data_IF_163013361553
#
_entry.id   IF_163013361553
#
_cell.length_a   1.000
_cell.length_b   1.000
_cell.length_c   1.000
_cell.angle_alpha   90.00
_cell.angle_beta   90.00
_cell.angle_gamma   90.00
#
_symmetry.space_group_name_H-M   'P 1'
#
loop_
_entity.id
_entity.type
_entity.pdbx_description
1 polymer ?
#
# COMPACT_ATOMS: atom_id res chain seq x y z
N UNK A 1 29.40 22.77 21.00
CA UNK A 1 28.08 22.56 21.01
C UNK A 1 27.95 20.71 20.68
N UNK A 2 27.73 19.69 21.36
CA UNK A 2 27.02 18.54 20.27
C UNK A 2 25.66 18.78 19.73
N UNK A 3 25.70 18.28 18.92
CA UNK A 3 23.98 18.44 17.78
C UNK A 3 23.49 17.09 17.58
N UNK A 4 22.41 17.14 17.58
CA UNK A 4 22.07 15.74 16.47
C UNK A 4 21.66 15.98 15.58
N UNK A 5 22.86 14.90 14.40
CA UNK A 5 22.61 15.18 13.19
C UNK A 5 21.36 15.42 12.47
N UNK A 6 21.57 16.28 11.39
CA UNK A 6 20.29 17.12 10.37
C UNK A 6 19.45 15.33 9.88
N UNK A 7 20.27 14.25 9.45
CA UNK A 7 19.54 13.15 8.66
C UNK A 7 18.82 12.06 9.92
N UNK A 8 19.33 12.40 11.04
CA UNK A 8 18.59 11.82 12.34
C UNK A 8 17.51 12.50 12.97
N UNK A 9 17.12 13.83 12.95
CA UNK A 9 16.35 14.98 13.46
C UNK A 9 14.76 14.33 12.87
N UNK A 10 15.26 14.89 11.56
CA UNK A 10 13.86 14.42 10.83
C UNK A 10 13.17 12.87 11.47
N UNK A 11 13.53 11.83 11.62
CA UNK A 11 13.55 10.69 12.16
C UNK A 11 12.88 10.77 13.71
N UNK A 12 14.09 11.63 14.30
CA UNK A 12 13.78 11.64 15.56
C UNK A 12 11.78 12.57 15.72
N UNK A 13 11.98 13.43 14.85
CA UNK A 13 10.57 14.46 15.14
C UNK A 13 9.52 13.17 14.82
N UNK A 14 9.69 12.63 13.73
CA UNK A 14 8.78 11.87 13.47
C UNK A 14 8.09 10.75 14.62
N UNK A 15 8.93 10.18 15.04
CA UNK A 15 8.92 9.38 16.34
C UNK A 15 8.29 9.99 17.81
N UNK A 16 9.06 10.77 18.00
CA UNK A 16 8.06 11.93 18.92
C UNK A 16 7.00 11.97 18.70
N UNK A 17 6.16 12.62 17.70
CA UNK A 17 4.70 12.66 16.89
C UNK A 17 4.25 11.40 17.31
N UNK A 18 4.46 10.24 16.99
CA UNK A 18 3.85 8.60 17.28
C UNK A 18 3.86 8.26 18.47
N UNK A 19 5.08 8.56 19.63
CA UNK A 19 4.96 8.20 20.60
C UNK A 19 3.59 9.33 21.38
N UNK A 20 3.63 10.43 21.33
CA UNK A 20 3.21 11.78 21.75
C UNK A 20 1.38 10.94 21.63
N UNK A 21 0.69 10.34 20.11
CA UNK A 21 -0.29 10.13 19.71
C UNK A 21 -0.36 9.10 20.15
N UNK A 22 0.59 7.94 20.43
CA UNK A 22 0.05 6.97 21.56
C UNK A 22 -0.45 7.24 23.13
N UNK A 23 0.26 7.75 23.57
CA UNK A 23 0.30 8.76 24.81
C UNK A 23 -1.02 9.43 24.94
N UNK A 24 -1.21 10.07 24.47
CA UNK A 24 -2.92 10.61 24.00
C UNK A 24 -4.02 9.69 24.07
N UNK A 25 -3.80 8.57 23.01
CA UNK A 25 -5.02 7.43 23.08
C UNK A 25 -5.38 6.74 24.65
N UNK A 26 -4.02 6.85 25.43
CA UNK A 26 -3.93 6.26 26.74
C UNK A 26 -4.24 7.01 27.95
N UNK A 27 -4.25 8.49 27.34
CA UNK A 27 -4.36 9.39 28.25
C UNK A 27 -4.80 10.89 27.39
N UNK A 28 -6.07 11.30 27.83
CA UNK A 28 -6.32 12.06 26.51
C UNK A 28 -5.70 13.60 27.06
N UNK A 29 -5.33 13.60 28.27
CA UNK A 29 -4.55 14.81 28.49
C UNK A 29 -3.23 15.20 27.95
N UNK A 30 -2.50 14.10 27.15
CA UNK A 30 -1.52 14.73 26.35
C UNK A 30 -1.46 15.47 25.15
N UNK A 31 -2.25 16.38 25.20
CA UNK A 31 -2.48 16.85 23.72
C UNK A 31 -1.55 17.91 22.90
N UNK A 32 -1.85 18.28 21.75
CA UNK A 32 -0.31 18.45 21.15
C UNK A 32 0.36 19.87 22.31
N UNK A 33 -1.00 20.97 22.46
CA UNK A 33 -0.52 21.88 23.60
C UNK A 33 0.30 21.86 24.72
N UNK A 34 -0.33 20.92 25.28
CA UNK A 34 0.55 20.14 26.51
C UNK A 34 1.86 19.77 26.65
N UNK A 35 1.46 18.85 25.78
CA UNK A 35 2.84 18.09 25.35
C UNK A 35 3.94 19.25 25.16
N UNK A 36 3.94 20.23 24.00
CA UNK A 36 4.76 21.13 23.56
C UNK A 36 4.86 21.88 24.48
N UNK A 37 4.22 22.82 25.77
CA UNK A 37 4.37 23.77 26.32
C UNK A 37 5.96 23.59 27.15
N UNK A 38 5.91 24.85 27.23
CA UNK A 38 7.55 25.45 27.51
C UNK A 38 8.70 25.20 26.83
N UNK A 39 8.52 24.29 25.74
CA UNK A 39 9.46 23.42 24.68
C UNK A 39 9.44 24.24 23.27
N UNK A 40 8.15 24.37 22.60
CA UNK A 40 8.64 24.82 21.43
C UNK A 40 7.00 25.55 20.97
N UNK A 41 6.93 26.39 19.91
CA UNK A 41 5.76 26.42 19.43
C UNK A 41 4.92 25.24 18.35
N UNK A 42 3.42 25.39 18.40
CA UNK A 42 2.93 24.61 17.74
C UNK A 42 3.36 24.28 15.97
N UNK A 43 3.77 25.70 15.25
CA UNK A 43 4.38 25.54 14.13
C UNK A 43 5.88 24.79 13.72
N UNK A 44 6.46 25.38 15.10
CA UNK A 44 8.18 24.93 14.98
C UNK A 44 7.80 23.43 15.42
N UNK A 45 6.99 22.54 16.23
CA UNK A 45 6.68 20.97 15.98
C UNK A 45 5.60 20.31 14.84
N UNK A 46 5.20 21.07 14.37
CA UNK A 46 4.42 20.98 13.48
C UNK A 46 6.01 20.50 12.04
N UNK A 47 6.96 21.16 12.09
CA UNK A 47 8.05 21.11 11.22
C UNK A 47 8.63 20.12 11.26
N UNK A 48 9.42 19.77 13.14
CA UNK A 48 9.98 18.70 13.01
C UNK A 48 10.17 16.99 12.49
N UNK A 49 8.52 17.12 11.71
CA UNK A 49 8.40 15.91 11.41
C UNK A 49 8.60 16.02 9.50
N UNK A 50 8.83 17.05 9.34
CA UNK A 50 9.42 17.23 7.27
C UNK A 50 10.66 17.59 7.13
N UNK A 51 11.20 18.63 8.75
CA UNK A 51 12.57 19.42 8.16
C UNK A 51 13.34 19.57 9.74
N UNK A 52 14.59 19.43 9.65
CA UNK A 52 15.56 19.27 10.51
C UNK A 52 15.66 20.74 11.14
N UNK A 53 14.95 20.72 12.39
CA UNK A 53 15.29 21.83 13.44
C UNK A 53 16.89 22.18 13.73
N UNK A 54 17.46 23.79 13.57
CA UNK A 54 18.82 23.87 13.83
C UNK A 54 19.01 23.56 14.99
N UNK A 55 18.00 23.75 16.48
CA UNK A 55 18.66 23.54 17.60
C UNK A 55 17.92 22.10 18.31
N UNK A 56 19.55 21.58 18.42
CA UNK A 56 18.75 20.13 18.69
C UNK A 56 18.15 20.71 20.23
N UNK A 57 18.10 21.26 21.27
CA UNK A 57 17.82 21.28 22.72
C UNK A 57 15.84 20.80 22.70
N UNK A 58 15.43 21.75 21.54
CA UNK A 58 13.81 21.27 21.14
C UNK A 58 13.85 19.56 21.18
N UNK A 59 14.08 18.80 20.59
CA UNK A 59 14.41 17.51 20.24
C UNK A 59 14.40 16.93 21.59
N UNK A 60 15.68 17.36 22.43
CA UNK A 60 15.84 16.60 23.88
C UNK A 60 14.77 17.12 24.88
N UNK A 61 14.39 18.00 24.78
CA UNK A 61 13.24 18.35 25.85
C UNK A 61 11.96 17.79 25.16
N UNK A 62 11.83 16.98 24.19
CA UNK A 62 10.52 16.67 23.65
C UNK A 62 10.94 14.75 24.07
N UNK A 63 11.99 14.60 23.74
CA UNK A 63 12.47 13.51 24.14
C UNK A 63 12.07 13.24 25.90
N UNK A 64 12.58 14.05 26.64
CA UNK A 64 12.90 13.79 28.06
C UNK A 64 11.02 14.10 28.80
N UNK A 65 10.29 14.31 27.88
CA UNK A 65 8.94 14.21 28.08
C UNK A 65 8.06 13.06 27.97
N UNK A 66 8.75 12.54 26.96
CA UNK A 66 8.67 10.66 27.27
C UNK A 66 9.41 10.06 27.62
N UNK A 67 10.32 10.31 28.62
CA UNK A 67 11.45 9.59 29.46
C UNK A 67 12.10 8.74 28.14
N UNK A 68 12.62 9.40 27.30
CA UNK A 68 13.82 8.91 26.53
C UNK A 68 15.11 10.34 26.32
N UNK A 69 15.54 9.75 26.12
CA UNK A 69 16.72 10.73 25.71
C UNK A 69 17.96 10.55 24.39
N UNK A 70 18.54 11.48 24.30
CA UNK A 70 19.77 11.35 22.80
C UNK A 70 20.98 11.44 23.67
N UNK A 71 21.45 10.07 22.85
CA UNK A 71 22.96 9.90 23.18
C UNK A 71 24.00 10.98 22.26
N UNK A 72 24.45 11.63 23.26
CA UNK A 72 25.36 12.75 22.20
C UNK A 72 27.02 12.27 22.82
N UNK A 73 27.33 11.25 23.32
CA UNK A 73 28.80 10.60 23.57
C UNK A 73 28.84 9.73 22.23
N UNK A 74 29.98 10.26 22.04
CA UNK A 74 30.38 9.77 20.35
C UNK A 74 31.20 8.33 19.95
N UNK A 75 31.80 7.58 21.57
CA UNK A 75 32.30 6.54 21.96
C UNK A 75 31.30 5.66 21.75
N UNK A 76 30.37 6.29 23.11
CA UNK A 76 29.20 5.23 23.30
C UNK A 76 28.34 4.63 21.80
N UNK A 77 28.19 6.38 21.00
CA UNK A 77 27.39 6.17 20.19
C UNK A 77 27.95 5.26 18.48
N UNK A 78 29.08 5.08 18.46
CA UNK A 78 29.88 4.54 17.39
C UNK A 78 30.07 3.42 18.50
N UNK A 79 29.76 2.55 19.53
CA UNK A 79 29.77 1.37 20.00
C UNK A 79 28.31 1.02 19.10
N UNK A 80 27.41 1.98 19.62
CA UNK A 80 25.83 2.02 19.05
C UNK A 80 25.76 1.27 17.78
N UNK A 81 26.67 2.26 17.01
CA UNK A 81 26.37 2.35 15.74
C UNK A 81 27.32 1.44 15.28
N UNK A 82 27.98 0.62 15.55
CA UNK A 82 29.18 -0.28 15.63
C UNK A 82 28.04 -2.00 16.14
N UNK A 83 27.68 -1.71 17.04
CA UNK A 83 26.56 -2.66 17.25
C UNK A 83 25.48 -2.69 16.27
N UNK A 84 25.21 -1.66 15.49
CA UNK A 84 23.35 -1.66 14.76
C UNK A 84 23.88 -1.84 13.53
N UNK A 85 25.59 -2.05 12.97
CA UNK A 85 26.09 -2.44 11.79
C UNK A 85 26.17 -3.85 12.00
N UNK A 86 26.58 -4.04 13.19
CA UNK A 86 26.83 -5.82 13.47
C UNK A 86 25.60 -6.26 13.78
N UNK A 87 23.92 -5.57 13.76
CA UNK A 87 23.02 -5.98 13.48
C UNK A 87 22.33 -5.74 12.16
N UNK A 88 22.69 -5.44 11.77
CA UNK A 88 22.44 -4.94 10.12
C UNK A 88 22.98 -5.68 9.36
N UNK A 89 24.30 -6.10 9.54
CA UNK A 89 25.13 -7.40 9.10
C UNK A 89 25.27 -8.39 9.43
N UNK A 90 25.09 -8.58 10.46
CA UNK A 90 24.30 -10.57 11.07
C UNK A 90 23.00 -10.46 10.31
N UNK A 91 22.29 -9.86 9.99
CA UNK A 91 20.91 -9.61 9.50
C UNK A 91 21.03 -9.68 8.08
N UNK A 92 21.74 -9.17 7.31
CA UNK A 92 22.26 -9.25 6.26
C UNK A 92 23.06 -10.29 5.69
N UNK A 93 24.42 -10.72 6.10
CA UNK A 93 25.23 -12.22 5.88
C UNK A 93 24.42 -13.20 6.24
N UNK A 94 23.73 -13.37 7.95
CA UNK A 94 23.44 -14.43 8.40
C UNK A 94 21.77 -14.99 8.55
N UNK A 95 21.18 -15.00 7.33
CA UNK A 95 19.76 -15.47 7.59
C UNK A 95 19.48 -17.29 7.96
N UNK A 96 18.92 -17.25 9.28
CA UNK A 96 18.54 -18.17 9.95
C UNK A 96 19.81 -18.55 11.09
N UNK A 97 20.72 -18.34 11.06
CA UNK A 97 21.97 -18.75 12.21
C UNK A 97 21.89 -18.39 13.91
N UNK A 98 21.71 -16.96 13.79
CA UNK A 98 21.75 -16.45 14.97
C UNK A 98 20.99 -15.78 15.56
N UNK A 99 19.55 -16.04 15.64
CA UNK A 99 18.28 -15.35 16.15
C UNK A 99 18.61 -14.63 17.60
N UNK A 100 19.15 -15.55 18.81
CA UNK A 100 19.81 -15.13 19.86
C UNK A 100 20.61 -14.13 20.10
N UNK A 101 21.74 -14.07 18.65
CA UNK A 101 21.95 -12.48 18.78
C UNK A 101 21.40 -11.07 18.91
N UNK A 102 20.76 -11.43 17.32
CA UNK A 102 19.88 -9.97 17.60
C UNK A 102 18.88 -10.00 18.50
N UNK A 103 18.69 -11.10 19.15
CA UNK A 103 17.09 -10.87 20.24
C UNK A 103 18.73 -9.82 21.45
N UNK A 104 19.64 -10.51 22.02
CA UNK A 104 20.20 -10.01 22.94
C UNK A 104 20.69 -8.13 22.37
N UNK A 105 20.99 -8.31 21.35
CA UNK A 105 21.20 -6.80 21.03
C UNK A 105 19.79 -5.78 21.19
N UNK A 106 18.56 -6.77 20.59
CA UNK A 106 17.63 -5.61 20.85
C UNK A 106 17.15 -5.40 22.09
N UNK A 107 17.33 -6.73 23.09
CA UNK A 107 17.13 -6.18 24.60
C UNK A 107 18.16 -5.35 25.34
N UNK A 108 19.42 -4.86 24.87
CA UNK A 108 20.24 -4.62 25.39
C UNK A 108 20.25 -3.14 24.91
N UNK A 109 19.60 -2.97 23.64
CA UNK A 109 19.12 -1.56 22.68
C UNK A 109 17.79 -1.22 24.30
N UNK A 110 16.71 -1.90 24.53
CA UNK A 110 15.90 -1.58 24.68
C UNK A 110 15.75 -1.19 26.39
N UNK A 111 16.66 -1.95 27.25
CA UNK A 111 17.30 -1.79 28.42
C UNK A 111 17.94 0.09 28.43
N UNK A 112 18.63 0.68 27.42
CA UNK A 112 19.50 2.09 27.53
C UNK A 112 18.55 3.03 28.07
N UNK A 113 16.70 3.44 27.24
CA UNK A 113 16.33 4.32 27.49
C UNK A 113 16.47 5.36 26.37
N UNK A 114 17.46 5.14 25.65
CA UNK A 114 17.59 6.04 24.69
C UNK A 114 16.48 5.85 23.25
N UNK A 115 16.56 6.99 22.36
CA UNK A 115 15.82 6.89 21.19
C UNK A 115 16.18 6.22 19.97
N UNK A 116 17.53 5.47 20.15
CA UNK A 116 18.60 4.51 19.33
C UNK A 116 18.10 3.48 19.07
N UNK A 117 16.93 2.37 19.80
CA UNK A 117 16.14 1.37 20.02
C UNK A 117 15.39 2.00 18.61
N UNK A 118 14.61 2.67 18.70
CA UNK A 118 13.57 3.48 17.82
C UNK A 118 14.11 3.55 16.42
N UNK A 119 15.23 4.32 16.18
CA UNK A 119 16.13 4.32 14.95
C UNK A 119 16.83 3.17 14.49
N UNK A 120 17.17 2.37 15.07
CA UNK A 120 17.78 1.14 14.86
C UNK A 120 16.58 0.09 14.51
N UNK A 121 15.58 0.02 14.60
CA UNK A 121 14.53 -0.29 14.31
C UNK A 121 13.82 0.26 12.76
N UNK A 122 13.84 1.16 12.96
CA UNK A 122 13.54 2.21 11.30
C UNK A 122 14.23 2.10 11.01
N UNK A 123 15.82 1.76 10.91
CA UNK A 123 16.94 1.95 9.87
C UNK A 123 17.10 -0.44 10.00
N UNK A 124 16.07 -0.89 10.72
CA UNK A 124 16.34 -2.28 10.31
C UNK A 124 15.32 -2.96 9.65
N UNK A 125 14.13 -1.89 8.82
CA UNK A 125 12.92 -2.15 8.39
C UNK A 125 13.19 -1.46 7.21
N UNK A 126 14.05 -1.27 6.28
CA UNK A 126 14.28 -0.91 4.67
C UNK A 126 13.00 -2.03 3.99
N UNK A 127 12.63 -1.41 2.86
CA UNK A 127 11.84 -1.84 1.63
C UNK A 127 12.57 -3.27 1.01
N UNK A 128 13.76 -3.30 1.28
CA UNK A 128 14.58 -4.46 0.90
C UNK A 128 14.49 -5.50 1.69
N UNK A 129 13.76 -5.97 2.84
CA UNK A 129 13.65 -6.68 3.73
C UNK A 129 12.18 -7.78 3.05
N UNK A 130 12.45 -8.77 3.21
CA UNK A 130 11.36 -9.92 3.43
C UNK A 130 10.81 -9.86 4.00
N UNK A 131 9.15 -10.35 3.90
CA UNK A 131 7.82 -10.02 4.79
C UNK A 131 8.37 -11.61 6.27
N UNK A 132 8.97 -12.57 5.79
CA UNK A 132 9.51 -13.55 6.75
C UNK A 132 10.62 -12.56 7.49
N UNK A 133 11.70 -12.07 6.85
CA UNK A 133 12.41 -10.93 8.14
C UNK A 133 11.92 -10.42 8.96
N UNK A 134 10.64 -9.22 8.24
CA UNK A 134 9.85 -8.45 8.99
C UNK A 134 8.84 -8.62 9.99
N UNK A 135 8.26 -9.76 9.74
CA UNK A 135 7.95 -10.89 11.29
C UNK A 135 8.80 -11.03 12.31
N UNK A 136 9.85 -11.30 11.73
CA UNK A 136 10.99 -12.23 12.84
C UNK A 136 11.20 -11.08 13.78
N UNK A 137 11.49 -9.46 13.12
CA UNK A 137 11.88 -8.45 13.92
C UNK A 137 10.31 -7.91 15.02
N UNK A 138 9.50 -7.80 13.99
CA UNK A 138 8.11 -7.80 14.41
C UNK A 138 8.26 -8.75 15.86
N UNK A 139 8.54 -10.06 15.70
CA UNK A 139 8.37 -10.91 17.18
C UNK A 139 9.33 -10.01 18.32
N UNK A 140 10.65 -10.01 17.94
CA UNK A 140 11.66 -9.11 19.28
C UNK A 140 10.87 -8.32 19.35
N UNK A 141 11.09 -6.94 19.08
CA UNK A 141 10.24 -5.51 19.19
C UNK A 141 9.46 -5.28 20.31
N UNK A 142 9.77 -4.18 21.06
CA UNK A 142 8.92 -4.25 22.06
C UNK A 142 7.70 -3.52 21.83
N UNK A 143 6.13 -4.18 22.43
CA UNK A 143 4.57 -3.53 22.07
C UNK A 143 4.35 -2.14 21.38
N UNK A 144 5.84 -1.25 21.54
CA UNK A 144 5.30 0.14 21.10
C UNK A 144 5.55 0.24 19.69
N UNK A 145 6.42 -0.52 19.14
CA UNK A 145 7.41 -0.30 17.89
C UNK A 145 6.57 -1.52 16.92
N UNK A 146 5.69 -2.26 17.54
CA UNK A 146 5.13 -3.27 16.50
C UNK A 146 4.34 -2.52 15.94
N UNK A 147 3.53 -1.41 15.95
CA UNK A 147 2.70 -0.90 15.17
C UNK A 147 3.02 -0.64 13.89
N UNK A 148 4.72 0.55 14.25
CA UNK A 148 5.47 0.81 13.31
C UNK A 148 6.02 -0.20 12.04
N UNK A 149 6.57 -1.25 12.76
CA UNK A 149 6.89 -2.46 11.62
C UNK A 149 6.04 -2.70 11.30
N UNK A 150 4.48 -3.32 11.65
CA UNK A 150 3.24 -3.51 11.03
C UNK A 150 3.12 -3.10 9.99
N UNK A 151 3.38 -1.59 9.97
CA UNK A 151 2.93 -0.61 9.00
C UNK A 151 3.71 -1.02 7.62
N UNK A 152 5.35 -1.37 7.67
CA UNK A 152 5.90 -1.59 7.12
C UNK A 152 5.82 -3.04 6.36
N UNK A 153 5.04 -3.87 7.05
CA UNK A 153 5.18 -5.59 6.55
C UNK A 153 3.72 -5.08 5.98
N UNK A 154 2.46 -4.57 6.15
CA UNK A 154 1.40 -4.00 5.11
C UNK A 154 2.51 -3.39 3.70
N UNK A 155 3.11 -2.53 3.76
CA UNK A 155 3.75 -2.20 2.42
C UNK A 155 4.30 -3.46 1.59
N UNK A 156 4.96 -3.57 2.50
CA UNK A 156 6.08 -4.69 1.93
C UNK A 156 5.03 -5.91 1.27
N UNK A 157 3.63 -6.22 2.09
CA UNK A 157 2.62 -6.93 1.59
C UNK A 157 1.85 -6.80 0.30
N UNK A 158 2.01 -5.24 0.59
CA UNK A 158 0.72 -4.93 -0.73
C UNK A 158 1.53 -4.61 -1.75
N UNK A 159 3.00 -5.12 -2.26
CA UNK A 159 4.06 -4.70 -2.99
C UNK A 159 4.43 -6.22 -3.64
N UNK A 160 4.29 -7.36 -2.54
CA UNK A 160 4.57 -8.60 -2.75
C UNK A 160 3.08 -9.06 -4.06
N UNK A 161 3.72 -10.15 -4.45
CA UNK A 161 2.68 -10.93 -5.35
C UNK A 161 1.25 -11.42 -4.76
N UNK A 162 0.07 -11.84 -5.16
CA UNK A 162 -1.15 -12.02 -3.89
C UNK A 162 -0.96 -13.39 -3.16
N UNK A 163 0.14 -14.62 -4.06
CA UNK A 163 0.09 -15.84 -3.44
C UNK A 163 0.97 -15.26 -1.64
N UNK A 164 1.52 -13.64 -1.71
CA UNK A 164 2.18 -13.44 -0.75
C UNK A 164 1.32 -13.87 1.05
N UNK A 165 0.71 -13.47 0.92
CA UNK A 165 -0.38 -13.48 1.98
C UNK A 165 -0.88 -14.99 2.77
N UNK A 166 -0.25 -15.69 3.08
CA UNK A 166 -0.50 -17.01 3.46
C UNK A 166 -1.13 -17.19 4.56
N UNK A 167 -2.17 -18.04 5.16
CA UNK A 167 -2.53 -18.25 6.39
C UNK A 167 -1.27 -18.10 7.64
N UNK A 168 -0.47 -18.48 7.48
CA UNK A 168 0.47 -18.55 8.52
C UNK A 168 0.57 -16.82 8.58
N UNK A 169 1.23 -16.53 7.76
CA UNK A 169 1.59 -14.64 7.75
C UNK A 169 -0.23 -14.03 8.34
N UNK A 170 -0.97 -14.16 7.85
CA UNK A 170 -2.56 -13.53 8.42
C UNK A 170 -2.15 -13.83 10.09
N UNK A 171 -2.20 -14.79 10.56
CA UNK A 171 -2.51 -15.26 11.70
C UNK A 171 -1.18 -14.67 12.60
N UNK A 172 0.10 -14.34 11.74
CA UNK A 172 0.80 -13.46 12.86
C UNK A 172 1.01 -11.67 12.84
N UNK A 173 -0.72 -11.47 12.15
CA UNK A 173 -0.45 -10.08 11.87
C UNK A 173 -1.38 -9.75 13.42
N UNK A 174 -0.91 -8.45 13.87
CA UNK A 174 -1.54 -8.19 15.04
C UNK A 174 -1.76 -6.77 14.79
N UNK A 175 -2.89 -6.14 15.09
CA UNK A 175 -3.30 -4.64 14.74
C UNK A 175 -3.85 -3.75 16.03
N UNK A 176 -2.93 -3.19 16.34
CA UNK A 176 -3.50 -2.13 17.59
C UNK A 176 -4.24 -0.55 17.08
N UNK A 177 -4.05 -0.87 15.51
CA UNK A 177 -4.26 0.69 15.45
C UNK A 177 -5.31 0.83 14.56
N UNK A 178 -6.46 1.87 13.94
CA UNK A 178 -7.29 1.52 13.01
C UNK A 178 -6.71 2.01 11.62
N UNK A 179 -5.66 2.79 11.79
CA UNK A 179 -4.97 2.86 10.40
C UNK A 179 -4.31 1.68 9.78
N UNK A 180 -3.45 0.51 10.90
CA UNK A 180 -3.10 -0.78 10.04
C UNK A 180 -4.00 -1.03 9.94
N UNK A 181 -5.38 -1.35 10.52
CA UNK A 181 -6.08 -2.40 9.85
C UNK A 181 -6.94 -1.90 8.93
N UNK A 182 -6.86 -0.72 8.90
CA UNK A 182 -7.65 0.14 7.36
C UNK A 182 -6.81 -0.47 6.22
N UNK A 183 -5.43 -0.32 6.63
CA UNK A 183 -4.22 -0.70 5.23
C UNK A 183 -4.75 -2.27 5.01
N UNK A 184 -4.70 -3.59 6.17
CA UNK A 184 -4.87 -4.20 5.80
C UNK A 184 -6.42 -4.63 5.65
N UNK A 185 -7.61 -3.88 5.56
CA UNK A 185 -8.49 -4.25 4.54
C UNK A 185 -8.66 -3.86 3.26
N UNK A 186 -7.66 -3.18 2.86
CA UNK A 186 -7.48 -3.22 1.40
C UNK A 186 -6.86 -4.06 0.93
N UNK A 187 -5.87 -5.13 1.93
CA UNK A 187 -5.01 -5.62 1.47
C UNK A 187 -5.56 -6.62 1.22
N UNK A 188 -6.49 -7.29 2.20
CA UNK A 188 -7.55 -8.01 2.20
C UNK A 188 -8.45 -8.36 0.89
N UNK A 189 -9.02 -6.85 0.85
CA UNK A 189 -9.49 -6.96 -0.78
C UNK A 189 -9.02 -7.11 -2.17
N UNK A 190 -7.54 -6.64 -2.25
CA UNK A 190 -6.84 -7.12 -3.36
C UNK A 190 -6.74 -8.67 -3.57
N UNK A 191 -6.84 -8.73 -2.18
CA UNK A 191 -6.37 -10.88 -2.13
C UNK A 191 -7.50 -11.35 -2.33
N UNK A 192 -9.03 -10.33 -3.31
CA UNK A 192 -10.03 -10.98 -2.89
C UNK A 192 -10.75 -11.81 -1.88
N UNK A 193 -10.31 -11.58 -0.44
CA UNK A 193 -10.72 -12.14 0.46
C UNK A 193 -12.04 -11.71 0.93
N UNK A 194 -12.83 -11.22 0.38
CA UNK A 194 -14.04 -10.56 0.27
C UNK A 194 -15.14 -10.16 1.55
N UNK A 195 -15.04 -11.88 2.16
CA UNK A 195 -16.11 -12.22 3.09
C UNK A 195 -15.15 -11.13 4.72
N UNK A 196 -13.93 -12.01 4.61
CA UNK A 196 -13.40 -11.01 6.05
C UNK A 196 -12.90 -9.51 5.73
N UNK A 197 -12.70 -9.02 4.29
CA UNK A 197 -12.51 -7.82 4.40
C UNK A 197 -14.07 -7.14 5.02
N UNK A 198 -15.12 -7.69 4.26
CA UNK A 198 -16.46 -7.63 5.24
C UNK A 198 -16.73 -7.18 6.30
N UNK A 199 -16.56 -8.49 7.15
CA UNK A 199 -16.24 -8.33 8.71
C UNK A 199 -15.71 -7.12 9.07
N UNK A 200 -14.14 -6.80 8.51
CA UNK A 200 -13.50 -6.17 9.27
C UNK A 200 -13.97 -4.96 8.47
N UNK A 201 -14.17 -4.67 7.71
CA UNK A 201 -14.99 -3.48 7.47
C UNK A 201 -15.97 -2.90 8.19
N UNK A 202 -17.53 -3.52 8.61
CA UNK A 202 -18.19 -3.92 9.16
C UNK A 202 -17.93 -3.33 11.23
N UNK A 203 -16.75 -4.14 11.47
CA UNK A 203 -15.95 -3.78 12.67
C UNK A 203 -15.55 -2.20 12.96
N UNK A 204 -14.89 -1.99 11.88
CA UNK A 204 -13.73 -0.70 11.67
C UNK A 204 -15.25 0.61 11.74
N UNK A 205 -16.50 0.47 10.98
CA UNK A 205 -17.65 1.47 11.17
C UNK A 205 -17.95 1.04 12.25
N UNK A 206 -18.00 0.60 12.83
CA UNK A 206 -18.41 0.51 14.55
C UNK A 206 -17.67 1.19 15.57
N UNK A 207 -16.32 1.76 15.06
CA UNK A 207 -15.27 2.55 15.92
C UNK A 207 -14.77 3.94 15.70
N UNK A 208 -14.83 4.81 16.84
CA UNK A 208 -14.07 6.08 16.74
C UNK A 208 -13.05 6.49 15.53
N UNK A 209 -13.84 6.88 14.63
CA UNK A 209 -12.23 6.81 13.32
C UNK A 209 -12.17 8.36 13.02
N UNK A 210 -11.21 8.92 12.98
CA UNK A 210 -10.63 10.13 12.27
C UNK A 210 -11.82 10.52 10.54
N UNK A 211 -12.22 11.33 10.50
CA UNK A 211 -12.66 11.66 8.96
C UNK A 211 -12.51 11.09 7.92
N UNK A 212 -10.68 11.06 8.24
CA UNK A 212 -10.05 10.59 6.94
C UNK A 212 -9.92 8.87 6.65
N UNK A 213 -9.99 8.42 8.00
CA UNK A 213 -10.20 6.85 8.32
C UNK A 213 -11.40 6.29 7.81
N UNK A 214 -12.47 7.18 8.46
CA UNK A 214 -13.82 6.88 7.86
C UNK A 214 -14.43 6.92 6.98
N UNK A 215 -13.64 7.93 6.13
CA UNK A 215 -13.57 7.62 4.42
C UNK A 215 -13.25 6.94 4.07
N UNK A 216 -12.05 6.05 4.03
CA UNK A 216 -11.20 5.13 3.86
C UNK A 216 -12.27 3.82 3.95
N UNK A 217 -12.61 3.77 5.16
CA UNK A 217 -13.68 2.85 5.33
C UNK A 217 -14.42 2.63 4.20
N UNK A 218 -15.53 3.63 4.08
CA UNK A 218 -16.79 4.24 3.04
C UNK A 218 -16.09 3.41 1.69
N UNK A 219 -15.25 3.89 1.31
CA UNK A 219 -14.32 3.30 -0.07
C UNK A 219 -14.05 2.19 -0.23
N UNK A 220 -13.74 1.62 0.71
CA UNK A 220 -13.42 -0.31 1.04
C UNK A 220 -14.82 -0.66 0.99
N UNK A 221 -16.21 0.06 1.99
CA UNK A 221 -17.27 -0.76 1.38
C UNK A 221 -17.81 -0.51 0.09
N UNK A 222 -17.69 0.37 -0.44
CA UNK A 222 -17.65 0.50 -1.93
C UNK A 222 -17.16 -1.01 -2.91
N UNK A 223 -15.65 -1.25 -2.87
CA UNK A 223 -15.32 -2.35 -3.32
C UNK A 223 -15.44 -3.49 -3.15
N UNK A 224 -16.36 -3.77 -1.86
CA UNK A 224 -16.99 -4.96 -1.45
C UNK A 224 -18.49 -5.08 -2.03
N UNK A 225 -18.76 -4.03 -2.27
CA UNK A 225 -20.55 -3.85 -2.74
C UNK A 225 -20.20 -4.20 -4.37
N UNK A 226 -18.98 -4.10 -4.91
CA UNK A 226 -18.80 -3.79 -6.32
C UNK A 226 -18.89 -5.87 -6.21
N UNK A 227 -18.71 -6.30 -5.45
CA UNK A 227 -18.09 -8.03 -6.08
C UNK A 227 -18.94 -8.59 -5.14
N UNK A 228 -19.43 -8.20 -4.09
CA UNK A 228 -20.47 -8.72 -3.17
C UNK A 228 -22.13 -8.54 -3.19
N UNK A 229 -22.40 -7.38 -3.23
CA UNK A 229 -23.84 -6.91 -3.83
C UNK A 229 -24.01 -5.64 -4.91
N UNK A 230 -23.36 -6.02 -6.21
CA UNK A 230 -23.47 -5.13 -7.32
C UNK A 230 -25.12 -4.24 -7.12
N UNK A 231 -25.79 -4.83 -7.29
CA UNK A 231 -27.25 -4.06 -7.03
C UNK A 231 -27.40 -2.91 -5.85
N UNK A 232 -26.61 -2.84 -4.86
CA UNK A 232 -26.70 -1.78 -4.40
C UNK A 232 -25.86 -0.59 -4.38
N UNK A 233 -25.04 -0.93 -5.09
CA UNK A 233 -24.05 -0.28 -5.36
C UNK A 233 -23.78 0.80 -5.83
N UNK A 234 -24.61 1.71 -6.39
CA UNK A 234 -25.14 3.17 -7.30
C UNK A 234 -25.51 3.71 -6.32
N UNK A 235 -26.73 3.56 -5.34
CA UNK A 235 -27.03 3.97 -4.01
C UNK A 235 -26.22 4.68 -3.14
N UNK A 236 -25.18 3.52 -2.80
CA UNK A 236 -23.89 4.40 -1.60
C UNK A 236 -23.46 5.20 -2.65
N UNK A 237 -22.83 4.43 -3.84
CA UNK A 237 -21.85 5.76 -4.35
C UNK A 237 -22.25 7.34 -4.31
N UNK A 238 -23.73 7.34 -4.58
CA UNK A 238 -24.18 8.68 -4.58
C UNK A 238 -24.76 9.01 -3.13
N UNK A 239 -24.69 8.19 -2.20
CA UNK A 239 -24.70 8.98 -1.06
C UNK A 239 -23.40 9.23 -0.74
N UNK A 240 -22.38 8.96 -0.32
CA UNK A 240 -20.63 9.00 -0.41
C UNK A 240 -20.15 10.40 -1.71
N UNK A 241 -20.96 10.42 -2.48
CA UNK A 241 -20.60 11.84 -3.59
C UNK A 241 -21.47 13.32 -2.92
N UNK A 242 -22.01 13.26 -2.07
CA UNK A 242 -23.09 14.18 -1.02
C UNK A 242 -22.53 14.88 0.03
N UNK A 243 -21.68 13.53 0.42
CA UNK A 243 -20.90 14.04 1.83
C UNK A 243 -20.32 14.94 1.31
N UNK A 244 -20.04 16.08 2.69
CA UNK A 244 -18.84 16.95 2.64
C UNK A 244 -17.37 16.57 2.46
N UNK A 245 -16.94 15.30 2.95
CA UNK A 245 -15.75 14.83 3.14
C UNK A 245 -15.48 14.37 1.71
N UNK A 246 -16.43 14.49 0.82
CA UNK A 246 -16.22 13.60 -0.29
C UNK A 246 -15.08 13.81 -0.96
N UNK A 247 -14.21 15.50 -1.36
CA UNK A 247 -13.25 15.64 -1.92
C UNK A 247 -12.04 14.63 -1.74
N UNK A 248 -11.97 14.26 -0.11
CA UNK A 248 -10.86 13.39 0.21
C UNK A 248 -10.86 12.26 -0.42
N UNK A 249 -12.06 11.98 -0.73
CA UNK A 249 -12.44 10.33 -1.23
C UNK A 249 -12.46 10.48 -2.74
N UNK A 250 -12.43 11.86 -3.64
CA UNK A 250 -12.75 11.66 -5.04
C UNK A 250 -11.94 10.78 -6.20
N UNK A 251 -10.71 10.84 -5.21
CA UNK A 251 -9.75 9.26 -6.54
C UNK A 251 -10.19 8.37 -6.44
N UNK A 252 -10.31 7.72 -5.02
CA UNK A 252 -10.69 6.38 -4.97
C UNK A 252 -12.08 5.99 -5.26
N UNK A 253 -12.92 7.19 -5.00
CA UNK A 253 -14.39 6.74 -5.94
C UNK A 253 -14.49 6.79 -6.96
N UNK A 254 -13.95 7.58 -8.21
CA UNK A 254 -13.61 7.95 -9.81
C UNK A 254 -13.38 6.35 -9.98
N UNK A 255 -12.42 6.28 -9.21
CA UNK A 255 -11.62 4.55 -9.22
C UNK A 255 -12.48 3.53 -9.42
N UNK A 256 -13.49 3.35 -8.24
CA UNK A 256 -13.88 2.07 -7.87
C UNK A 256 -15.70 2.31 -8.65
N UNK A 257 -15.71 3.34 -9.00
CA UNK A 257 -16.96 3.72 -10.14
C UNK A 257 -16.46 3.78 -11.81
N UNK A 258 -15.25 4.03 -12.12
CA UNK A 258 -15.26 3.51 -13.76
C UNK A 258 -14.69 2.10 -13.27
N UNK A 259 -14.05 1.18 -12.74
CA UNK A 259 -14.37 -0.52 -12.78
C UNK A 259 -15.91 -0.84 -12.66
N UNK A 260 -16.76 -0.24 -11.86
CA UNK A 260 -17.76 -0.98 -11.56
C UNK A 260 -19.16 -0.46 -13.30
N UNK A 261 -19.02 0.34 -13.10
CA UNK A 261 -19.10 0.67 -14.96
C UNK A 261 -19.11 -0.31 -15.65
N UNK A 262 -17.42 -0.39 -15.89
CA UNK A 262 -16.69 -1.15 -17.09
C UNK A 262 -17.60 -2.49 -16.71
N UNK A 263 -17.75 -2.97 -15.32
CA UNK A 263 -18.36 -4.35 -15.43
C UNK A 263 -19.53 -4.57 -16.10
N UNK A 264 -19.96 -3.18 -15.73
CA UNK A 264 -21.82 -3.44 -16.02
C UNK A 264 -21.93 -3.49 -17.19
N UNK A 265 -20.63 -3.00 -18.65
CA UNK A 265 -20.74 -2.57 -19.98
C UNK A 265 -20.94 -1.26 -19.99
N UNK A 266 -21.40 -0.52 -19.41
CA UNK A 266 -21.48 0.81 -18.85
C UNK A 266 -20.29 1.98 -19.76
N UNK A 267 -19.68 1.46 -21.06
CA UNK A 267 -18.63 2.20 -21.66
C UNK A 267 -19.13 4.09 -21.30
N UNK A 268 -20.13 4.16 -21.21
CA UNK A 268 -20.40 5.75 -21.38
C UNK A 268 -20.23 6.68 -20.20
N UNK A 269 -20.75 5.92 -19.55
CA UNK A 269 -20.33 5.87 -17.74
C UNK A 269 -18.78 6.13 -17.53
N UNK A 270 -18.00 4.64 -17.92
CA UNK A 270 -16.57 4.05 -17.20
C UNK A 270 -15.64 4.76 -17.90
N UNK A 271 -16.07 5.58 -19.47
CA UNK A 271 -15.10 6.27 -20.33
C UNK A 271 -14.29 7.65 -19.72
N UNK A 272 -15.25 8.55 -19.07
CA UNK A 272 -14.60 10.08 -18.81
C UNK A 272 -14.45 9.30 -17.14
N UNK A 273 -14.57 8.81 -16.49
CA UNK A 273 -13.93 8.26 -15.29
C UNK A 273 -12.29 7.79 -14.91
N UNK A 274 -12.40 6.84 -16.35
CA UNK A 274 -11.15 6.58 -16.69
C UNK A 274 -9.78 7.35 -17.33
N UNK A 275 -10.86 8.22 -18.18
CA UNK A 275 -10.18 9.35 -18.70
C UNK A 275 -9.01 10.24 -17.40
N UNK A 276 -10.11 10.29 -16.58
CA UNK A 276 -9.19 10.95 -15.06
C UNK A 276 -8.42 10.38 -14.58
N UNK A 277 -8.13 9.07 -14.68
CA UNK A 277 -7.36 8.29 -13.99
C UNK A 277 -6.28 8.00 -14.47
N UNK A 278 -5.84 8.10 -15.91
CA UNK A 278 -4.63 8.37 -16.78
C UNK A 278 -3.75 9.42 -16.56
N UNK A 279 -4.86 10.64 -16.20
CA UNK A 279 -3.97 11.71 -15.75
C UNK A 279 -2.69 11.36 -14.33
N UNK A 280 -3.21 10.33 -13.91
CA UNK A 280 -1.81 10.54 -12.79
C UNK A 280 -1.45 8.72 -12.82
N UNK A 281 -0.16 8.63 -13.19
CA UNK A 281 0.56 7.54 -12.90
C UNK A 281 0.25 6.57 -11.81
N UNK A 282 0.11 6.52 -10.99
CA UNK A 282 -0.29 6.01 -10.14
C UNK A 282 -1.63 5.22 -10.43
N UNK A 283 -2.80 5.66 -11.05
CA UNK A 283 -3.48 5.21 -11.35
C UNK A 283 -3.66 4.86 -12.87
N UNK A 284 -2.49 4.97 -13.64
CA UNK A 284 -2.44 5.18 -14.93
C UNK A 284 -3.05 3.64 -15.73
N UNK A 285 -2.51 3.03 -14.63
CA UNK A 285 -1.81 1.65 -15.93
C UNK A 285 -3.26 0.24 -15.83
N UNK A 286 -4.12 0.50 -14.65
CA UNK A 286 -5.27 -0.18 -14.50
C UNK A 286 -6.51 0.60 -15.34
N UNK A 287 -6.26 1.89 -15.85
CA UNK A 287 -7.58 2.71 -16.24
C UNK A 287 -6.72 2.52 -18.10
N UNK A 288 -5.89 2.76 -18.36
CA UNK A 288 -5.09 2.77 -19.81
C UNK A 288 -5.53 1.35 -20.36
N UNK A 289 -5.63 0.67 -19.98
CA UNK A 289 -5.61 -0.99 -20.12
C UNK A 289 -7.48 -1.29 -20.56
N UNK A 290 -7.85 -0.61 -19.73
CA UNK A 290 -9.74 -0.69 -19.66
C UNK A 290 -10.07 -0.01 -20.92
N UNK A 291 -9.20 1.81 -21.06
CA UNK A 291 -9.94 2.36 -22.26
C UNK A 291 -9.32 1.86 -23.37
N UNK A 292 -7.85 0.98 -23.69
CA UNK A 292 -7.69 0.42 -24.79
C UNK A 292 -8.37 -0.78 -25.11
N UNK A 293 -9.10 -1.67 -23.99
CA UNK A 293 -9.89 -2.59 -24.49
C UNK A 293 -11.52 -1.82 -24.72
N UNK A 294 -11.88 -1.21 -23.93
CA UNK A 294 -13.33 -0.55 -24.63
C UNK A 294 -12.86 0.20 -26.11
N UNK A 295 -11.97 0.29 -26.96
CA UNK A 295 -11.80 0.66 -28.26
C UNK A 295 -12.66 -0.42 -29.38
N UNK A 296 -13.52 0.19 -30.03
CA UNK A 296 -14.27 -0.68 -31.04
C UNK A 296 -13.91 0.68 -32.35
N UNK A 297 -14.04 -0.09 -32.79
CA UNK A 297 -14.23 0.74 -34.60
C UNK A 297 -15.04 2.05 -34.75
N UNK A 298 -15.91 2.27 -34.06
CA UNK A 298 -16.45 3.65 -33.82
C UNK A 298 -16.04 4.74 -32.57
N UNK A 299 -15.14 4.46 -32.17
CA UNK A 299 -14.73 5.73 -31.19
C UNK A 299 -13.18 5.33 -31.08
N UNK A 300 -12.87 6.33 -31.55
CA UNK A 300 -11.22 6.31 -31.63
C UNK A 300 -10.23 6.68 -30.53
N UNK A 301 -9.59 6.09 -30.12
CA UNK A 301 -8.71 6.27 -28.86
C UNK A 301 -7.63 7.13 -29.31
N UNK A 302 -7.16 7.61 -28.81
CA UNK A 302 -5.95 8.50 -28.90
C UNK A 302 -4.79 7.89 -28.58
N UNK A 303 -4.08 7.62 -29.16
CA UNK A 303 -2.24 6.47 -29.08
C UNK A 303 -2.16 7.60 -28.31
N UNK A 304 -1.68 9.18 -27.95
CA UNK A 304 -0.87 9.65 -27.71
C UNK A 304 -1.18 9.42 -25.85
N UNK A 305 -2.26 9.60 -25.58
CA UNK A 305 -2.66 8.57 -24.02
C UNK A 305 -2.29 7.70 -23.55
N UNK A 306 -2.52 6.16 -24.49
CA UNK A 306 -1.76 5.35 -24.51
C UNK A 306 0.14 5.42 -24.06
N UNK A 307 0.65 6.00 -24.56
CA UNK A 307 2.13 6.12 -24.65
C UNK A 307 2.45 7.25 -23.62
N UNK A 308 1.62 7.54 -22.71
CA UNK A 308 2.09 8.63 -22.00
C UNK A 308 2.75 8.55 -20.45
N UNK A 309 3.20 7.31 -20.11
CA UNK A 309 3.86 7.18 -19.12
C UNK A 309 5.00 5.69 -19.84
N UNK A 310 6.08 5.53 -19.21
CA UNK A 310 7.10 4.33 -19.58
C UNK A 310 6.52 3.32 -18.75
N UNK A 311 6.48 2.12 -19.22
CA UNK A 311 6.00 0.90 -18.63
C UNK A 311 7.00 0.19 -18.08
N UNK A 312 7.95 0.24 -17.79
CA UNK A 312 8.94 -0.35 -16.85
C UNK A 312 8.84 -0.31 -15.38
N UNK A 313 7.85 0.65 -15.28
CA UNK A 313 7.72 1.02 -13.37
C UNK A 313 6.58 -0.18 -12.99
N UNK A 314 5.68 -0.43 -13.79
CA UNK A 314 4.58 -1.24 -13.38
C UNK A 314 5.15 -2.69 -13.10
N UNK A 315 4.06 -2.98 -12.43
CA UNK A 315 4.50 -4.95 -12.85
C UNK A 315 3.99 -5.80 -13.72
N UNK A 316 4.88 -6.60 -13.50
CA UNK A 316 5.27 -7.29 -15.14
C UNK A 316 3.50 -7.93 -15.24
N UNK A 317 2.79 -8.31 -14.79
CA UNK A 317 1.62 -8.56 -15.20
C UNK A 317 0.90 -7.43 -16.29
N UNK A 318 1.08 -6.70 -16.10
CA UNK A 318 0.31 -5.26 -16.12
C UNK A 318 1.27 -5.15 -17.54
N UNK A 319 2.45 -5.04 -17.44
CA UNK A 319 3.28 -4.76 -18.97
C UNK A 319 3.23 -5.95 -19.81
N UNK A 320 2.96 -7.07 -19.63
CA UNK A 320 2.53 -7.67 -20.33
C UNK A 320 1.47 -7.59 -21.76
N UNK A 321 -0.04 -7.00 -20.69
CA UNK A 321 -1.40 -6.88 -21.54
C UNK A 321 -1.27 -5.12 -22.05
N UNK A 322 -0.21 -4.43 -21.58
CA UNK A 322 0.19 -3.40 -22.50
C UNK A 322 0.82 -3.61 -23.64
N UNK A 323 1.93 -4.55 -23.99
CA UNK A 323 2.56 -5.03 -25.14
C UNK A 323 1.14 -6.14 -26.10
N UNK A 324 0.71 -6.28 -25.51
CA UNK A 324 -0.45 -7.33 -26.01
C UNK A 324 -1.36 -6.07 -26.80
N UNK A 325 -1.61 -5.09 -26.03
CA UNK A 325 -2.26 -3.53 -26.61
C UNK A 325 -1.71 -2.69 -28.03
N UNK A 326 -0.24 -2.49 -27.47
CA UNK A 326 0.51 -1.97 -27.98
C UNK A 326 0.60 -2.86 -29.68
N UNK A 327 0.71 -4.30 -29.78
CA UNK A 327 0.86 -5.00 -30.85
C UNK A 327 -0.78 -4.82 -31.80
N UNK A 328 -1.72 -4.59 -30.81
CA UNK A 328 -3.26 -4.56 -31.59
C UNK A 328 -3.20 -3.19 -31.96
N UNK A 329 -2.78 -2.34 -31.45
CA UNK A 329 -2.55 -0.62 -32.10
C UNK A 329 -1.36 -0.48 -33.29
N UNK A 330 -0.58 -1.41 -33.18
CA UNK A 330 0.81 -1.36 -34.18
C UNK A 330 -0.13 -2.62 -35.38
N UNK A 331 -1.31 -3.02 -35.66
CA UNK A 331 -2.14 -3.94 -36.53
C UNK A 331 -0.87 -5.48 -36.92
N UNK A 332 -0.40 -6.09 -35.41
CA UNK A 332 -0.19 -7.31 -35.51
C UNK A 332 -1.18 -7.95 -36.13
N UNK A 333 -0.43 -9.28 -36.80
CA UNK A 333 -1.73 -10.19 -37.19
C UNK A 333 -2.34 -10.50 -36.26
N UNK A 334 -3.58 -11.44 -36.77
CA UNK A 334 -4.16 -12.07 -35.40
C UNK A 334 -3.46 -13.49 -35.10
N UNK A 335 -3.33 -14.15 -35.85
CA UNK A 335 -1.82 -15.08 -35.14
C UNK A 335 -0.75 -15.11 -33.98
N UNK A 336 -0.60 -13.83 -34.40
CA UNK A 336 0.37 -13.30 -33.36
C UNK A 336 0.18 -12.69 -32.08
N UNK A 337 -1.55 -12.30 -32.33
CA UNK A 337 -1.92 -11.41 -31.15
C UNK A 337 -2.92 -12.32 -30.40
N UNK A 338 -3.30 -13.76 -30.91
CA UNK A 338 -3.94 -14.82 -30.55
C UNK A 338 -2.40 -15.64 -29.72
N UNK A 339 -1.67 -16.06 -30.01
CA UNK A 339 -0.44 -16.22 -29.64
C UNK A 339 0.33 -15.98 -28.47
N UNK A 340 0.19 -14.56 -28.57
CA UNK A 340 0.38 -13.74 -27.41
C UNK A 340 -0.33 -13.86 -26.22
N UNK A 341 -1.95 -13.96 -26.40
CA UNK A 341 -2.49 -13.44 -25.01
C UNK A 341 -2.71 -15.10 -24.60
N UNK A 342 -2.32 -16.25 -25.47
CA UNK A 342 -2.68 -17.59 -25.26
C UNK A 342 -1.71 -18.16 -24.29
N UNK A 343 -0.51 -17.78 -24.61
CA UNK A 343 0.96 -18.37 -24.05
C UNK A 343 1.53 -17.08 -23.23
N UNK A 344 1.66 -15.78 -23.07
CA UNK A 344 2.16 -15.20 -21.93
C UNK A 344 0.94 -14.67 -21.11
N UNK A 345 -0.23 -13.50 -21.60
CA UNK A 345 -1.04 -13.26 -20.96
C UNK A 345 -2.24 -13.91 -19.86
N UNK A 346 -2.32 -14.97 -21.21
CA UNK A 346 -3.03 -15.93 -19.99
C UNK A 346 -2.41 -16.72 -18.65
N UNK A 347 -1.23 -16.57 -18.34
CA UNK A 347 -0.13 -16.87 -17.15
C UNK A 347 -0.45 -16.17 -16.25
N UNK A 348 -0.37 -15.01 -16.72
CA UNK A 348 -0.23 -13.92 -15.38
C UNK A 348 -1.90 -13.27 -14.95
N UNK A 349 -2.82 -14.13 -15.15
CA UNK A 349 -4.39 -13.74 -14.85
C UNK A 349 -4.21 -13.70 -13.26
N UNK A 350 -3.26 -14.83 -12.88
CA UNK A 350 -3.39 -15.11 -11.00
C UNK A 350 -2.96 -13.91 -10.33
N UNK A 351 -2.08 -13.02 -10.88
CA UNK A 351 -1.23 -11.79 -10.63
C UNK A 351 -1.92 -10.74 -10.63
N UNK A 352 -2.39 -10.51 -11.57
CA UNK A 352 -3.49 -9.39 -11.83
C UNK A 352 -4.67 -9.33 -11.09
N UNK A 353 -4.94 -8.35 -10.41
CA UNK A 353 -5.90 -7.94 -9.57
C UNK A 353 -6.81 -6.86 -10.04
N UNK A 354 -7.88 -6.82 -9.89
CA UNK A 354 -8.76 -8.43 -9.71
C UNK A 354 -8.45 -9.36 -11.05
N UNK A 355 -8.55 -10.63 -10.82
CA UNK A 355 -7.85 -11.46 -12.09
C UNK A 355 -9.47 -11.71 -12.63
N UNK A 356 -10.51 -11.98 -12.02
CA UNK A 356 -11.57 -11.90 -13.06
C UNK A 356 -11.29 -10.80 -14.53
N UNK A 357 -10.73 -9.44 -13.86
CA UNK A 357 -11.37 -8.49 -15.35
C UNK A 357 -9.98 -9.16 -16.09
N UNK A 358 -9.04 -8.96 -15.52
CA UNK A 358 -7.96 -9.94 -16.48
C UNK A 358 -8.53 -11.20 -17.30
N UNK A 359 -9.06 -12.26 -17.02
CA UNK A 359 -9.52 -13.08 -17.65
C UNK A 359 -10.90 -13.10 -18.51
N UNK A 360 -11.55 -11.35 -17.98
CA UNK A 360 -12.47 -11.20 -18.93
C UNK A 360 -11.93 -10.25 -20.36
N UNK A 361 -11.14 -9.50 -19.92
CA UNK A 361 -10.19 -8.82 -21.07
C UNK A 361 -9.75 -9.76 -22.09
N UNK A 362 -9.06 -10.93 -21.54
CA UNK A 362 -8.33 -11.82 -22.81
C UNK A 362 -9.69 -12.34 -23.31
N UNK A 363 -10.92 -12.68 -22.59
CA UNK A 363 -11.93 -13.78 -23.52
C UNK A 363 -12.50 -12.63 -24.41
N UNK A 364 -12.86 -11.66 -23.75
CA UNK A 364 -13.41 -10.58 -24.84
C UNK A 364 -12.64 -10.56 -26.31
N UNK A 365 -11.28 -10.35 -26.01
CA UNK A 365 -10.46 -10.12 -26.87
C UNK A 365 -10.14 -11.17 -28.08
N UNK A 366 -9.83 -12.88 -27.34
CA UNK A 366 -9.69 -14.21 -28.20
C UNK A 366 -11.19 -14.41 -28.90
N UNK A 367 -12.24 -13.81 -28.11
CA UNK A 367 -13.70 -13.55 -29.47
C UNK A 367 -13.31 -12.86 -30.06
N UNK A 368 -12.95 -11.60 -30.24
CA UNK A 368 -13.08 -10.70 -30.89
C UNK A 368 -11.65 -11.30 -32.26
N UNK A 369 -10.72 -11.62 -31.80
CA UNK A 369 -9.72 -13.14 -32.87
C UNK A 369 -10.47 -13.69 -33.22
N UNK A 370 -11.74 -14.60 -32.91
CA UNK A 370 -12.22 -15.63 -33.19
C UNK A 370 -13.74 -15.09 -34.17
N UNK A 371 -13.79 -14.49 -33.89
CA UNK A 371 -14.74 -13.27 -35.26
C UNK A 371 -14.43 -13.06 -36.32
N UNK A 372 -13.03 -12.74 -36.58
CA UNK A 372 -12.29 -12.14 -37.58
C UNK A 372 -11.63 -13.70 -38.39
N UNK A 373 -11.20 -14.73 -37.92
CA UNK A 373 -10.66 -15.60 -37.96
C UNK A 373 -11.34 -16.71 -38.57
N UNK A 374 -12.78 -16.98 -37.92
CA UNK A 374 -13.71 -17.90 -37.61
C UNK A 374 -12.87 -19.18 -36.78
N UNK A 375 -11.89 -19.31 -36.46
CA UNK A 375 -11.40 -20.31 -35.30
C UNK A 375 -11.46 -20.00 -33.71
N UNK A 376 -12.46 -20.80 -33.61
CA UNK A 376 -12.49 -20.76 -31.60
C UNK A 376 -12.17 -21.27 -31.38
N UNK A 377 -11.19 -22.52 -31.80
CA UNK A 377 -10.33 -23.49 -30.67
C UNK A 377 -9.81 -22.61 -29.03
N UNK A 378 -8.86 -21.73 -29.02
CA UNK A 378 -8.23 -21.25 -27.97
C UNK A 378 -9.51 -20.30 -27.38
N UNK A 379 -10.56 -19.80 -27.70
CA UNK A 379 -11.56 -18.95 -26.97
C UNK A 379 -12.32 -20.42 -26.56
N UNK A 380 -12.83 -21.39 -27.16
CA UNK A 380 -13.64 -22.76 -26.23
C UNK A 380 -12.75 -23.40 -25.15
N UNK A 381 -11.11 -23.43 -25.12
CA UNK A 381 -10.34 -24.21 -24.49
C UNK A 381 -10.20 -22.61 -23.19
N UNK A 382 -10.55 -21.48 -23.47
CA UNK A 382 -10.16 -20.51 -22.51
C UNK A 382 -11.42 -21.18 -21.82
N UNK A 383 -12.64 -20.90 -21.95
CA UNK A 383 -13.73 -20.72 -21.39
C UNK A 383 -13.72 -21.94 -20.35
N UNK A 384 -13.23 -23.13 -20.78
CA UNK A 384 -13.29 -24.40 -19.96
C UNK A 384 -12.06 -24.40 -18.65
N UNK A 385 -11.26 -23.20 -19.09
CA UNK A 385 -10.24 -22.80 -17.85
C UNK A 385 -10.63 -21.76 -17.06
N UNK A 386 -11.47 -21.03 -17.60
CA UNK A 386 -11.59 -19.62 -16.44
C UNK A 386 -13.66 -19.18 -16.74
N UNK A 387 -14.01 -20.09 -17.28
CA UNK A 387 -15.50 -20.01 -17.88
C UNK A 387 -16.09 -19.95 -16.67
#
# INVERSE_FOLDING_TARGET
MIDIPEHEKVKIGQMIEFLRKRKWKENKTWTVERFIEGVCSKATYAKLRKFPLKESETYDKLLAKLNLSYLYDAARRNDFLRAEKQCALAFEKENSRTPERLRALIESYAASGTIFEYLTCLALTDSTLSISDLLQIHAWIRPAMKEIVMGQILDALEQAPLSALTPAIQHALVFHTNRNRIQYLFLLIRNERFYEAASLCEELRKKDLTPRETARVRVAKLFLMHHIQPQSFEEEASRLRAEPFFPLLARDWIHICAIHAYFQRDFEKAKPLLMKEVLCEKTFFPAILFLAHMHGSANGFDKRVFYRFPIDHFPVEYQHLYTYFDMKFNHASFDILENYLWTICRKEIKAFYPSSIMARLIHDELRWISEQTNDRTRLYAFRQQFG
#
